data_IF_093032407275
#
_entry.id   IF_093032407275
#
_cell.length_a   1.000
_cell.length_b   1.000
_cell.length_c   1.000
_cell.angle_alpha   90.00
_cell.angle_beta   90.00
_cell.angle_gamma   90.00
#
_symmetry.space_group_name_H-M   'P 1'
#
loop_
_entity.id
_entity.type
_entity.pdbx_description
1 polymer ?
#
# COMPACT_ATOMS: atom_id res chain seq x y z
N UNK A 1 16.91 1.56 -14.62
CA UNK A 1 16.25 1.91 -14.42
C UNK A 1 14.76 1.35 -13.46
N UNK A 2 14.63 1.91 -12.45
CA UNK A 2 14.09 1.56 -10.86
C UNK A 2 12.80 1.43 -11.50
N UNK A 3 12.02 0.03 -11.30
CA UNK A 3 10.59 0.06 -11.50
C UNK A 3 9.59 0.08 -10.30
N UNK A 4 8.49 0.71 -10.55
CA UNK A 4 7.86 1.15 -9.68
C UNK A 4 5.90 0.85 -10.12
N UNK A 5 5.58 -0.17 -9.23
CA UNK A 5 4.31 -0.63 -9.50
C UNK A 5 2.82 -0.15 -8.49
N UNK A 6 2.39 0.59 -9.26
CA UNK A 6 1.35 1.31 -7.75
C UNK A 6 -0.13 0.30 -7.90
N UNK A 7 -0.20 -0.10 -7.09
CA UNK A 7 -2.06 -1.05 -6.89
C UNK A 7 -3.00 0.15 -6.12
N UNK A 8 -3.67 0.89 -7.10
CA UNK A 8 -4.92 1.23 -6.64
C UNK A 8 -6.04 0.58 -5.89
N UNK A 9 -5.74 0.74 -4.48
CA UNK A 9 -7.07 -0.23 -3.75
C UNK A 9 -8.31 0.43 -3.59
N UNK A 10 -8.18 1.32 -3.91
CA UNK A 10 -9.47 2.70 -4.35
C UNK A 10 -10.72 1.99 -4.83
N UNK A 11 -11.35 1.01 -4.03
CA UNK A 11 -12.86 0.22 -4.22
C UNK A 11 -13.98 1.37 -4.51
N UNK A 12 -14.67 1.13 -5.24
CA UNK A 12 -15.92 1.89 -5.84
C UNK A 12 -17.04 1.03 -4.85
N UNK A 13 -18.17 1.54 -4.64
CA UNK A 13 -18.76 1.07 -3.91
C UNK A 13 -20.46 2.20 -3.79
N UNK A 14 -21.18 0.98 -4.03
CA UNK A 14 -22.44 1.70 -4.06
C UNK A 14 -22.87 3.11 -5.26
N UNK A 15 -22.16 3.07 -6.23
CA UNK A 15 -22.00 3.94 -7.03
C UNK A 15 -20.87 5.67 -6.43
N UNK A 16 -20.22 5.11 -5.71
CA UNK A 16 -18.95 5.95 -5.12
C UNK A 16 -17.83 5.74 -4.52
N UNK A 17 -17.25 6.64 -4.39
CA UNK A 17 -16.00 6.20 -3.78
C UNK A 17 -14.54 5.91 -4.91
N UNK A 18 -13.28 5.71 -3.97
CA UNK A 18 -12.11 5.48 -4.91
C UNK A 18 -11.44 6.88 -5.61
N UNK A 19 -12.67 8.18 -5.68
CA UNK A 19 -12.15 8.98 -6.23
C UNK A 19 -10.59 10.04 -5.65
N UNK A 20 -10.65 9.71 -4.40
CA UNK A 20 -9.53 10.25 -3.92
C UNK A 20 -8.15 9.25 -3.93
N UNK A 21 -8.51 8.26 -4.17
CA UNK A 21 -7.38 7.29 -4.36
C UNK A 21 -6.82 7.27 -5.81
N UNK A 22 -7.96 7.39 -6.73
CA UNK A 22 -7.45 7.42 -8.25
C UNK A 22 -6.93 9.16 -7.91
N UNK A 23 -7.02 10.11 -7.75
CA UNK A 23 -6.12 11.10 -7.85
C UNK A 23 -4.53 11.19 -6.94
N UNK A 24 -4.88 10.21 -5.64
CA UNK A 24 -3.49 10.13 -5.23
C UNK A 24 -2.62 9.11 -6.02
N UNK A 25 -2.85 8.16 -6.88
CA UNK A 25 -2.59 7.47 -7.89
C UNK A 25 -1.74 8.03 -9.02
N UNK A 26 -2.34 9.19 -9.57
CA UNK A 26 -2.11 10.42 -10.26
C UNK A 26 -1.03 11.11 -10.12
N UNK A 27 -1.05 11.83 -8.65
CA UNK A 27 -0.34 12.70 -8.10
C UNK A 27 1.18 11.75 -7.71
N UNK A 28 1.24 10.42 -7.51
CA UNK A 28 2.48 9.49 -7.46
C UNK A 28 2.86 8.95 -8.62
N UNK A 29 2.01 8.65 -10.04
CA UNK A 29 2.74 8.31 -11.17
C UNK A 29 3.46 9.51 -11.49
N UNK A 30 2.93 10.76 -11.90
CA UNK A 30 3.66 12.27 -12.19
C UNK A 30 4.58 12.72 -11.45
N UNK A 31 4.82 12.54 -10.16
CA UNK A 31 5.94 12.73 -9.36
C UNK A 31 7.00 11.98 -9.55
N UNK A 32 7.09 10.72 -9.89
CA UNK A 32 7.91 9.40 -10.05
C UNK A 32 8.30 9.25 -11.60
N UNK A 33 7.46 9.27 -12.49
CA UNK A 33 7.85 9.70 -13.69
C UNK A 33 8.85 10.99 -13.58
N UNK A 34 8.27 12.05 -13.03
CA UNK A 34 9.38 12.94 -13.78
C UNK A 34 10.72 13.00 -12.39
N UNK A 35 10.55 11.72 -11.48
CA UNK A 35 12.12 11.81 -10.94
C UNK A 35 12.77 10.69 -11.26
N UNK A 36 12.38 10.37 -12.80
CA UNK A 36 13.00 9.18 -13.97
C UNK A 36 12.83 7.57 -13.37
N UNK A 37 11.71 7.72 -12.43
CA UNK A 37 11.51 6.47 -12.36
C UNK A 37 10.01 5.47 -13.84
N UNK A 38 10.55 4.61 -13.91
CA UNK A 38 9.74 3.57 -14.71
C UNK A 38 8.00 3.10 -13.65
N UNK A 39 7.32 3.90 -14.20
CA UNK A 39 5.72 3.94 -13.18
C UNK A 39 4.87 2.76 -14.12
N UNK A 40 4.27 1.94 -13.42
CA UNK A 40 3.05 1.43 -14.10
C UNK A 40 2.04 1.29 -12.46
N UNK A 41 0.58 0.99 -12.99
CA UNK A 41 -0.30 0.82 -11.94
C UNK A 41 -1.40 0.12 -12.87
N UNK A 42 -2.10 -0.25 -11.43
CA UNK A 42 -3.45 -1.05 -11.31
C UNK A 42 -4.42 -0.56 -10.84
N UNK A 43 -5.84 -0.36 -10.89
CA UNK A 43 -6.74 -0.56 -10.35
C UNK A 43 -7.99 -1.29 -10.18
N UNK A 44 -8.08 -1.93 -8.82
CA UNK A 44 -8.42 -3.16 -8.30
C UNK A 44 -10.25 -3.56 -8.87
N UNK A 45 -10.54 -1.82 -9.02
CA UNK A 45 -11.84 -1.77 -9.99
C UNK A 45 -12.48 -2.50 -11.07
N UNK A 46 -10.96 -2.38 -11.69
CA UNK A 46 -10.71 -3.13 -13.26
C UNK A 46 -10.28 -4.61 -13.37
N UNK A 47 -10.83 -4.91 -14.51
CA UNK A 47 -10.14 -6.50 -14.68
C UNK A 47 -9.05 -6.39 -15.12
N UNK A 48 -8.57 -7.75 -14.14
CA UNK A 48 -7.11 -8.25 -14.35
C UNK A 48 -6.83 -9.35 -14.13
N UNK A 49 -5.74 -10.27 -14.51
CA UNK A 49 -5.31 -11.45 -14.77
C UNK A 49 -4.59 -11.27 -13.78
N UNK A 50 -4.41 -12.40 -12.58
CA UNK A 50 -3.86 -12.50 -11.49
C UNK A 50 -2.42 -12.85 -11.80
N UNK A 51 -2.69 -13.68 -12.48
CA UNK A 51 -1.15 -14.30 -12.97
C UNK A 51 -0.17 -13.26 -13.38
N UNK A 52 -0.52 -12.08 -14.53
CA UNK A 52 -0.36 -11.07 -14.88
C UNK A 52 -0.05 -9.91 -13.98
N UNK A 53 -0.47 -9.69 -12.87
CA UNK A 53 -0.21 -8.56 -11.30
C UNK A 53 0.38 -9.08 -11.01
N UNK A 54 0.89 -10.60 -10.55
CA UNK A 54 2.04 -11.14 -9.85
C UNK A 54 3.15 -10.74 -11.12
N UNK A 55 3.04 -11.28 -11.79
CA UNK A 55 4.75 -10.76 -12.60
C UNK A 55 4.86 -9.40 -12.76
N UNK A 56 3.60 -8.23 -12.72
CA UNK A 56 3.95 -7.15 -12.02
C UNK A 56 4.83 -6.71 -11.08
N UNK A 57 4.22 -7.36 -9.79
CA UNK A 57 4.48 -7.19 -8.53
C UNK A 57 6.51 -8.06 -8.50
N UNK A 58 6.58 -9.16 -8.96
CA UNK A 58 7.40 -10.09 -8.64
C UNK A 58 8.47 -9.05 -9.87
N UNK A 59 8.17 -7.90 -11.04
CA UNK A 59 9.26 -7.46 -11.54
C UNK A 59 9.49 -5.78 -10.98
N UNK A 60 8.88 -5.66 -10.07
CA UNK A 60 8.87 -3.69 -9.39
C UNK A 60 10.12 -3.82 -8.47
N UNK A 61 10.95 -3.40 -8.34
CA UNK A 61 11.76 -2.10 -7.08
C UNK A 61 11.16 -2.14 -5.95
N UNK A 62 10.00 -1.11 -6.34
CA UNK A 62 9.09 -0.75 -5.13
C UNK A 62 7.24 -0.69 -5.32
N UNK A 63 6.64 -1.56 -4.45
CA UNK A 63 5.23 -1.56 -4.24
C UNK A 63 4.78 -0.55 -3.90
N UNK A 64 3.79 0.36 -4.51
CA UNK A 64 3.05 1.11 -3.99
C UNK A 64 1.68 1.13 -3.68
N UNK A 65 1.24 1.06 -2.47
CA UNK A 65 -0.23 0.30 -2.07
C UNK A 65 -1.08 1.75 -2.02
N UNK A 66 -2.04 2.91 -2.56
CA UNK A 66 -2.89 3.17 -2.51
C UNK A 66 -4.34 2.72 -1.94
N UNK A 67 -4.75 2.95 -0.52
CA UNK A 67 -6.22 2.66 -0.69
C UNK A 67 -6.93 3.45 1.04
N UNK A 68 -8.14 3.28 0.33
CA UNK A 68 -8.97 4.07 1.94
C UNK A 68 -8.93 2.89 3.33
N UNK A 69 -9.28 3.18 4.50
CA UNK A 69 -9.67 2.37 5.58
C UNK A 69 -11.05 2.39 5.31
N UNK A 70 -11.60 1.09 5.43
CA UNK A 70 -13.17 0.59 5.71
C UNK A 70 -13.16 -0.24 6.83
N UNK A 71 -14.04 0.14 7.93
CA UNK A 71 -14.02 -0.77 9.29
C UNK A 71 -12.93 -0.84 10.15
N UNK A 72 -11.52 -0.19 9.64
CA UNK A 72 -10.37 -0.20 10.26
C UNK A 72 -9.65 -1.42 9.71
N UNK A 73 -9.75 -1.96 8.33
CA UNK A 73 -9.14 -2.81 7.47
C UNK A 73 -9.30 -1.87 6.09
N UNK A 74 -8.27 -2.46 5.18
CA UNK A 74 -8.26 -2.45 3.44
C UNK A 74 -9.63 -2.63 2.98
N UNK A 75 -10.41 -2.41 1.92
CA UNK A 75 -11.61 -2.75 1.54
C UNK A 75 -11.24 -4.11 1.02
N UNK A 76 -12.54 -5.15 1.03
CA UNK A 76 -12.82 -6.07 0.60
C UNK A 76 -11.82 -6.60 -0.57
N UNK A 77 -12.27 -5.56 -1.89
CA UNK A 77 -11.68 -5.97 -3.13
C UNK A 77 -10.24 -6.03 -3.24
N UNK A 78 -9.44 -5.00 -2.22
CA UNK A 78 -8.07 -4.63 -2.52
C UNK A 78 -7.54 -6.38 -1.44
N UNK A 79 -8.35 -6.52 -0.33
CA UNK A 79 -7.80 -8.00 0.04
C UNK A 79 -8.20 -9.13 -0.99
N UNK A 80 -9.27 -9.20 -1.56
CA UNK A 80 -9.66 -10.09 -2.72
C UNK A 80 -8.31 -10.03 -4.03
N UNK A 81 -8.08 -9.03 -4.22
CA UNK A 81 -6.77 -9.15 -5.25
C UNK A 81 -5.79 -9.37 -4.64
N UNK A 82 -5.31 -9.06 -3.62
CA UNK A 82 -3.73 -9.71 -3.24
C UNK A 82 -4.41 -10.74 -2.58
N UNK A 83 -5.07 -11.59 -2.37
CA UNK A 83 -4.88 -13.21 -2.29
C UNK A 83 -5.09 -13.83 -3.71
N UNK A 84 -6.12 -13.49 -4.70
CA UNK A 84 -5.78 -13.59 -6.07
C UNK A 84 -4.42 -13.96 -6.70
N UNK A 85 -3.96 -12.39 -6.21
CA UNK A 85 -2.41 -12.40 -7.09
C UNK A 85 -1.60 -13.14 -6.33
N UNK A 86 -1.68 -13.21 -5.09
CA UNK A 86 -0.52 -13.66 -4.48
C UNK A 86 -0.19 -15.17 -4.60
N UNK A 87 -2.01 -15.75 -4.46
CA UNK A 87 -1.95 -17.35 -5.09
C UNK A 87 -1.39 -17.74 -6.38
N UNK A 88 -1.46 -16.44 -7.21
CA UNK A 88 -1.46 -17.07 -9.12
C UNK A 88 0.06 -16.90 -8.77
N UNK A 89 1.02 -15.89 -8.00
CA UNK A 89 2.53 -15.84 -8.28
C UNK A 89 3.25 -17.00 -7.14
N UNK A 90 2.53 -17.82 -5.96
CA UNK A 90 3.43 -18.17 -5.45
C UNK A 90 4.36 -18.55 -5.78
N UNK A 91 4.82 -18.99 -7.14
CA UNK A 91 6.48 -19.61 -7.76
C UNK A 91 7.16 -18.34 -7.48
N UNK A 92 7.21 -17.34 -7.79
CA UNK A 92 7.53 -16.29 -8.08
C UNK A 92 7.67 -14.84 -6.96
N UNK A 93 6.61 -14.99 -5.94
CA UNK A 93 6.67 -14.00 -4.82
C UNK A 93 6.69 -14.53 -3.38
N UNK A 94 6.22 -15.77 -3.21
CA UNK A 94 6.45 -16.58 -2.10
C UNK A 94 5.92 -18.45 -2.16
N UNK A 95 6.81 -19.15 -2.79
CA UNK A 95 6.76 -20.79 -2.67
C UNK A 95 6.48 -21.17 -1.94
N UNK A 96 7.21 -21.32 -0.36
CA UNK A 96 6.67 -21.86 1.06
C UNK A 96 6.87 -20.59 2.06
N UNK A 97 6.53 -20.87 3.31
CA UNK A 97 6.66 -19.99 4.18
C UNK A 97 8.32 -20.25 4.92
N UNK A 98 9.26 -20.55 4.52
CA UNK A 98 10.71 -20.44 5.38
C UNK A 98 10.89 -21.85 6.53
N UNK A 99 9.68 -22.51 6.37
CA UNK A 99 10.31 -23.69 7.67
C UNK A 99 10.39 -25.13 6.51
N UNK A 100 11.29 -25.69 7.53
CA UNK A 100 11.60 -27.21 7.19
C UNK A 100 10.57 -28.14 8.01
N UNK A 101 10.36 -29.43 6.81
CA UNK A 101 9.83 -30.57 7.79
C UNK A 101 10.52 -30.83 8.89
N UNK A 102 12.01 -31.13 9.01
CA UNK A 102 12.86 -31.19 9.90
C UNK A 102 12.37 -30.29 11.20
N UNK A 103 12.32 -29.25 11.12
CA UNK A 103 12.83 -27.98 11.94
C UNK A 103 11.30 -27.41 12.00
N UNK A 104 10.38 -27.51 12.53
CA UNK A 104 9.09 -26.63 11.74
C UNK A 104 8.82 -25.53 13.07
N UNK A 105 9.49 -25.14 13.64
CA UNK A 105 9.16 -24.47 14.69
C UNK A 105 9.90 -22.94 14.53
N UNK A 106 10.77 -22.81 13.64
CA UNK A 106 12.00 -21.65 13.36
C UNK A 106 11.15 -21.32 11.54
N UNK A 107 12.29 -20.46 11.32
CA UNK A 107 12.09 -19.65 9.88
C UNK A 107 10.89 -19.30 9.11
N UNK A 108 9.67 -19.13 10.08
CA UNK A 108 8.53 -18.80 9.73
C UNK A 108 8.52 -17.22 8.63
N UNK A 109 7.97 -17.46 7.48
CA UNK A 109 8.06 -16.18 7.21
C UNK A 109 9.26 -15.59 6.24
N UNK A 110 10.12 -16.39 6.16
CA UNK A 110 11.26 -16.52 5.70
C UNK A 110 11.53 -16.90 4.16
N UNK A 111 10.36 -17.65 3.84
CA UNK A 111 10.40 -18.40 2.27
C UNK A 111 10.32 -17.34 1.03
N UNK A 112 9.87 -15.73 1.21
CA UNK A 112 9.31 -14.92 0.13
C UNK A 112 10.64 -14.91 -0.25
N UNK A 113 10.23 -14.03 -1.87
CA UNK A 113 11.07 -14.23 -3.28
C UNK A 113 11.59 -12.46 -3.16
N UNK A 114 10.52 -11.65 -2.63
CA UNK A 114 10.91 -10.00 -2.85
C UNK A 114 12.15 -9.59 -1.68
N UNK A 115 13.54 -10.71 -1.72
CA UNK A 115 14.13 -9.28 -0.63
C UNK A 115 14.63 -8.68 -1.65
N UNK A 116 15.07 -7.54 -0.95
CA UNK A 116 16.21 -6.53 -1.49
C UNK A 116 14.65 -5.30 -2.10
N UNK A 117 13.55 -5.54 -2.49
CA UNK A 117 12.45 -4.98 -2.61
C UNK A 117 11.48 -4.43 -1.62
N UNK A 118 10.90 -3.13 -2.13
CA UNK A 118 10.45 -2.43 -1.23
C UNK A 118 9.05 -2.33 -1.55
N UNK A 119 8.48 -1.88 -0.38
CA UNK A 119 6.79 -1.08 -0.28
C UNK A 119 6.70 0.29 0.24
N UNK A 120 5.46 0.55 0.02
CA UNK A 120 4.96 2.04 0.08
C UNK A 120 3.87 1.69 0.50
N UNK A 121 3.01 1.97 1.70
CA UNK A 121 1.12 2.47 1.87
C UNK A 121 0.89 3.46 2.04
N UNK A 122 0.04 4.21 1.37
CA UNK A 122 -1.18 4.97 1.48
C UNK A 122 -1.99 4.99 2.23
N UNK A 123 -2.91 5.94 2.86
CA UNK A 123 -3.96 5.74 3.53
C UNK A 123 -5.01 6.60 3.46
N UNK A 124 -6.42 6.48 2.97
CA UNK A 124 -7.19 7.75 3.29
C UNK A 124 -8.36 6.99 4.46
N UNK A 125 -8.60 8.60 5.38
CA UNK A 125 -9.55 8.21 6.75
C UNK A 125 -10.57 8.63 6.97
N UNK A 126 -11.54 8.79 7.89
CA UNK A 126 -12.40 9.43 8.00
C UNK A 126 -12.15 9.56 9.34
N UNK A 127 -11.75 9.20 10.11
CA UNK A 127 -11.48 9.36 11.83
C UNK A 127 -9.79 10.31 11.39
N UNK A 128 -10.37 11.74 12.16
CA UNK A 128 -9.08 12.62 12.46
C UNK A 128 -7.38 12.18 12.77
N UNK A 129 -6.40 12.89 12.94
CA UNK A 129 -5.20 12.64 13.41
C UNK A 129 -5.50 12.54 14.73
N UNK A 130 -5.59 13.55 15.56
CA UNK A 130 -6.05 13.56 16.85
C UNK A 130 -6.47 12.27 17.24
N UNK A 131 -7.38 11.48 16.70
CA UNK A 131 -7.67 10.18 17.40
C UNK A 131 -6.73 8.77 17.29
N UNK A 132 -5.55 9.02 16.64
CA UNK A 132 -4.30 8.51 16.94
C UNK A 132 -3.75 8.83 17.63
N UNK A 133 -3.27 10.40 18.22
CA UNK A 133 -2.07 10.65 19.01
C UNK A 133 -2.14 11.08 20.10
N UNK A 134 -4.01 11.38 20.67
CA UNK A 134 -4.24 11.76 21.77
C UNK A 134 -4.72 10.45 23.05
N UNK A 135 -4.24 11.37 24.31
CA UNK A 135 -4.31 10.30 25.36
C UNK A 135 -6.10 9.60 25.34
N UNK A 136 -6.22 8.53 25.69
CA UNK A 136 -7.66 8.37 26.00
C UNK A 136 -8.61 8.84 24.79
N UNK A 137 -8.30 9.00 23.42
CA UNK A 137 -9.23 8.73 22.28
C UNK A 137 -8.82 7.54 21.86
N UNK A 138 -9.30 7.34 20.71
CA UNK A 138 -10.39 5.69 20.22
C UNK A 138 -9.01 4.93 20.15
N UNK A 139 -8.03 5.55 19.50
CA UNK A 139 -6.99 4.34 18.93
C UNK A 139 -5.75 4.32 19.88
N UNK A 140 -6.22 5.18 21.58
CA UNK A 140 -5.12 4.69 22.53
C UNK A 140 -3.46 5.23 22.13
N UNK A 141 -3.51 6.01 21.47
CA UNK A 141 -1.55 6.45 20.62
C UNK A 141 -1.31 5.43 19.66
N UNK A 142 -1.78 4.60 19.28
CA UNK A 142 -1.79 3.63 18.56
C UNK A 142 -1.55 4.01 16.98
N UNK A 143 0.34 4.03 16.20
CA UNK A 143 -0.19 4.15 15.32
C UNK A 143 -1.16 3.67 13.60
N UNK A 144 -0.99 4.15 12.77
CA UNK A 144 -1.87 3.39 11.81
C UNK A 144 -0.92 2.30 11.61
N UNK A 145 0.33 2.33 11.64
CA UNK A 145 1.39 1.12 10.82
C UNK A 145 1.39 0.07 11.96
N UNK A 146 1.14 0.65 13.22
CA UNK A 146 1.03 -0.78 14.41
C UNK A 146 -0.08 -1.04 15.17
N UNK A 147 -1.03 -0.38 14.65
CA UNK A 147 -1.86 -1.09 15.01
C UNK A 147 -2.93 -1.35 13.65
N UNK A 148 -3.56 -0.43 12.78
CA UNK A 148 -5.17 -0.71 11.62
C UNK A 148 -3.62 -1.63 10.68
N UNK A 149 -2.51 -1.12 10.50
CA UNK A 149 -1.72 -1.97 9.25
C UNK A 149 -1.17 -3.02 9.56
N UNK A 150 -0.85 -3.21 10.52
CA UNK A 150 -0.47 -4.50 11.09
C UNK A 150 0.20 -5.80 11.18
N UNK A 151 -0.88 -6.57 10.27
CA UNK A 151 -1.70 -7.27 9.83
C UNK A 151 -0.55 -7.37 7.99
N UNK A 152 -1.19 -5.60 7.52
CA UNK A 152 -0.90 -5.48 6.24
C UNK A 152 0.77 -5.83 6.13
N UNK A 153 1.44 -4.66 7.16
CA UNK A 153 2.86 -5.20 7.42
C UNK A 153 3.20 -6.06 7.41
N UNK A 154 3.16 -7.34 8.20
CA UNK A 154 3.25 -9.06 8.19
C UNK A 154 3.33 -9.56 7.28
N UNK A 155 2.00 -9.03 6.02
CA UNK A 155 1.77 -9.62 5.12
C UNK A 155 2.85 -9.56 3.83
N UNK A 156 3.21 -8.08 3.84
CA UNK A 156 4.58 -7.49 3.09
C UNK A 156 5.50 -8.17 3.37
N UNK A 157 6.13 -8.15 4.36
CA UNK A 157 7.31 -8.53 5.33
C UNK A 157 7.71 -10.09 5.01
N UNK A 158 6.30 -11.42 5.13
CA UNK A 158 5.75 -12.45 4.82
C UNK A 158 6.74 -13.17 3.32
N UNK A 159 6.37 -11.70 2.06
CA UNK A 159 6.79 -12.57 0.90
C UNK A 159 8.26 -11.71 0.86
N UNK A 160 8.56 -11.22 1.64
CA UNK A 160 10.05 -10.34 2.01
C UNK A 160 10.69 -9.00 1.63
N UNK A 161 9.29 -8.20 1.04
CA UNK A 161 9.43 -6.50 1.09
C UNK A 161 10.09 -6.19 2.53
N UNK A 162 10.71 -5.16 2.24
CA UNK A 162 10.80 -4.07 3.01
C UNK A 162 9.74 -2.52 3.11
N UNK A 163 9.59 -2.07 4.18
CA UNK A 163 8.73 -0.98 4.23
C UNK A 163 9.20 0.24 3.66
N UNK A 164 8.57 1.05 3.17
CA UNK A 164 9.56 2.98 3.04
C UNK A 164 8.39 3.55 4.04
N UNK A 165 8.68 4.20 4.46
CA UNK A 165 7.93 5.33 5.28
C UNK A 165 6.46 5.62 4.54
N UNK A 166 5.31 5.20 5.39
CA UNK A 166 3.97 5.45 4.57
C UNK A 166 2.95 7.52 4.73
N UNK A 167 2.34 7.16 4.01
CA UNK A 167 1.56 8.34 4.42
C UNK A 167 -0.12 8.26 4.50
N UNK A 168 -0.61 8.78 5.76
CA UNK A 168 -1.90 8.67 6.04
C UNK A 168 -2.83 10.33 5.82
N UNK A 169 -3.57 10.19 4.85
CA UNK A 169 -4.41 11.44 5.12
C UNK A 169 -6.13 11.25 5.09
N UNK A 170 -5.75 12.23 6.66
CA UNK A 170 -7.11 12.02 7.86
C UNK A 170 -8.14 12.86 7.33
N UNK A 171 -9.00 12.59 8.13
CA UNK A 171 -10.28 13.36 8.07
C UNK A 171 -10.65 13.50 6.47
N UNK A 172 -10.61 12.66 5.82
CA UNK A 172 -10.75 13.23 4.13
C UNK A 172 -12.06 13.36 3.58
N UNK A 173 -13.16 13.01 4.63
CA UNK A 173 -14.70 13.33 4.22
C UNK A 173 -15.50 14.33 4.78
N UNK A 174 -15.28 14.84 6.34
CA UNK A 174 -15.51 15.80 6.66
C UNK A 174 -15.09 16.73 6.73
N UNK A 175 -14.05 16.94 6.69
CA UNK A 175 -12.71 18.72 6.31
C UNK A 175 -12.33 18.23 5.02
N UNK A 176 -12.56 17.61 4.39
CA UNK A 176 -12.10 17.06 2.99
C UNK A 176 -12.54 18.50 2.28
N UNK A 177 -11.87 19.60 2.10
CA UNK A 177 -12.40 20.72 1.45
C UNK A 177 -11.10 21.05 0.66
N UNK A 178 -11.39 21.82 -0.43
CA UNK A 178 -10.74 21.48 -2.09
C UNK A 178 -9.44 21.92 -1.56
N UNK A 179 -9.06 23.17 -0.62
CA UNK A 179 -7.75 23.77 -0.19
C UNK A 179 -7.42 22.73 1.13
N UNK A 180 -7.88 22.17 1.91
CA UNK A 180 -7.52 20.85 2.50
C UNK A 180 -6.60 19.81 2.15
N UNK A 181 -7.47 19.25 0.72
CA UNK A 181 -7.18 18.21 -0.23
C UNK A 181 -5.50 19.05 -1.10
N UNK A 182 -5.31 19.80 -1.78
CA UNK A 182 -4.59 20.59 -2.18
C UNK A 182 -3.42 20.88 -1.07
N UNK A 183 -3.49 20.81 0.51
CA UNK A 183 -2.62 21.06 1.06
C UNK A 183 -1.97 19.84 1.14
N UNK A 184 -3.07 18.88 1.42
CA UNK A 184 -2.62 17.09 1.37
C UNK A 184 -1.35 16.97 0.07
N UNK A 185 -1.77 17.57 -0.74
CA UNK A 185 -1.35 16.87 -2.21
C UNK A 185 0.07 17.59 -2.01
N UNK A 186 -0.15 18.82 -2.08
CA UNK A 186 1.49 19.29 -1.67
C UNK A 186 2.47 18.86 -0.64
N UNK A 187 2.11 18.22 0.49
CA UNK A 187 2.47 17.50 1.56
C UNK A 187 3.21 16.16 1.02
N UNK A 188 2.06 15.24 0.45
CA UNK A 188 2.69 13.82 -0.37
C UNK A 188 3.32 14.17 -1.56
N UNK A 189 3.39 15.05 -2.04
CA UNK A 189 4.51 14.80 -3.05
C UNK A 189 5.57 15.59 -3.04
N UNK A 190 5.91 16.34 -1.60
CA UNK A 190 7.06 16.40 -0.86
C UNK A 190 7.63 15.52 -0.33
N UNK A 191 6.84 14.43 0.07
CA UNK A 191 7.24 13.09 1.12
C UNK A 191 7.59 12.64 -0.08
N UNK A 192 6.80 11.74 -1.26
CA UNK A 192 7.64 11.83 -2.45
C UNK A 192 8.78 11.76 -2.87
N UNK A 193 9.28 13.19 -2.98
CA UNK A 193 10.55 13.23 -3.18
C UNK A 193 11.56 13.23 -2.05
N UNK A 194 11.34 13.33 -1.02
CA UNK A 194 12.07 13.25 -0.02
C UNK A 194 12.44 11.44 0.02
N UNK A 195 11.49 10.62 -0.35
CA UNK A 195 12.34 9.07 -0.28
C UNK A 195 12.67 8.93 -1.61
N UNK A 196 12.17 9.27 -2.66
CA UNK A 196 12.57 9.44 -3.75
C UNK A 196 13.78 9.89 -4.47
N UNK A 197 13.63 10.86 -4.44
CA UNK A 197 14.44 11.89 -5.04
C UNK A 197 16.20 11.90 -4.79
N UNK A 198 16.61 11.17 -3.67
CA UNK A 198 18.08 10.67 -3.78
C UNK A 198 18.17 9.20 -4.54
N UNK A 199 18.54 9.84 -5.08
CA UNK A 199 19.75 8.91 -5.71
C UNK A 199 20.55 8.25 -6.07
#
# INVERSE_FOLDING_TARGET
>A
MKKIFIINGGQEFHGGGGTLNSSITEWTRQTLEELGYQVQSTCINNTYDPRAEAEKIAGADVIIYHTPIWWFQVPYGLKQYIDEVFNAGMDIICPNDGRSSANPDINYGTGGLMQGKKYMVTTTWNAPLASFTQPNDFFDQTSVDDGVLFGFHKMNKFVGLSPLEGFHFYDVRKNGTPERIEAYKQAYIAHLKNIFGNK
#
